data_IF_410204314628
#
_entry.id   IF_410204314628
#
_cell.length_a   1.000
_cell.length_b   1.000
_cell.length_c   1.000
_cell.angle_alpha   90.00
_cell.angle_beta   90.00
_cell.angle_gamma   90.00
#
_symmetry.space_group_name_H-M   'P 1'
#
loop_
_entity.id
_entity.type
_entity.pdbx_description
1 polymer ?
#
# COMPACT_ATOMS: atom_id res chain seq x y z
N UNK A 1 2.08 -2.37 -19.18
CA UNK A 1 3.31 -2.66 -18.42
C UNK A 1 3.91 -4.32 -18.21
N UNK A 2 3.08 -4.72 -18.21
CA UNK A 2 3.46 -6.29 -18.13
C UNK A 2 4.12 -6.74 -19.41
N UNK A 3 4.03 -6.38 -20.65
CA UNK A 3 4.98 -6.46 -21.73
C UNK A 3 6.79 -6.15 -21.37
N UNK A 4 6.33 -5.33 -20.96
CA UNK A 4 8.11 -4.53 -20.56
C UNK A 4 8.87 -5.62 -19.40
N UNK A 5 7.75 -5.81 -18.13
CA UNK A 5 8.38 -6.53 -17.17
C UNK A 5 9.21 -8.18 -17.64
N UNK A 6 7.67 -8.52 -18.63
CA UNK A 6 8.17 -9.74 -19.06
C UNK A 6 9.23 -10.01 -20.26
N UNK A 7 9.78 -8.44 -20.64
CA UNK A 7 10.40 -8.18 -21.92
C UNK A 7 12.37 -8.25 -21.08
N UNK A 8 11.96 -7.61 -19.66
CA UNK A 8 13.15 -7.80 -19.10
C UNK A 8 13.24 -9.15 -18.25
N UNK A 9 12.65 -9.92 -18.27
CA UNK A 9 12.92 -10.69 -17.38
C UNK A 9 12.66 -11.40 -15.70
N UNK A 10 11.84 -10.00 -15.49
CA UNK A 10 12.41 -9.49 -13.89
C UNK A 10 9.97 -9.44 -13.98
N UNK A 11 9.91 -9.96 -12.02
CA UNK A 11 8.98 -10.54 -11.73
C UNK A 11 7.81 -8.85 -12.01
N UNK A 12 6.55 -8.83 -12.19
CA UNK A 12 5.40 -7.57 -12.17
C UNK A 12 5.71 -6.68 -11.49
N UNK A 13 6.06 -7.00 -9.69
CA UNK A 13 6.23 -6.37 -8.96
C UNK A 13 7.59 -5.47 -8.99
N UNK A 14 8.60 -5.94 -9.21
CA UNK A 14 9.76 -5.32 -9.23
C UNK A 14 10.15 -4.57 -10.64
N UNK A 15 9.44 -5.03 -11.74
CA UNK A 15 9.53 -3.87 -12.47
C UNK A 15 8.93 -2.51 -11.66
N UNK A 16 7.27 -2.65 -11.17
CA UNK A 16 6.70 -1.81 -10.41
C UNK A 16 7.77 -0.82 -10.19
N UNK A 17 8.54 -1.63 -9.00
CA UNK A 17 9.12 -0.34 -8.07
C UNK A 17 10.65 0.06 -9.01
N UNK A 18 11.41 -0.76 -9.62
CA UNK A 18 11.66 -0.06 -10.63
C UNK A 18 11.41 1.29 -11.27
N UNK A 19 9.96 1.06 -12.04
CA UNK A 19 9.37 2.27 -13.03
C UNK A 19 9.39 3.75 -11.59
N UNK A 20 8.93 3.31 -10.58
CA UNK A 20 8.57 4.49 -9.68
C UNK A 20 10.12 5.05 -9.11
N UNK A 21 11.11 4.13 -9.20
CA UNK A 21 12.12 5.04 -8.72
C UNK A 21 12.63 5.91 -9.57
N UNK A 22 12.40 5.46 -11.06
CA UNK A 22 13.04 6.11 -12.45
C UNK A 22 11.50 7.46 -12.35
N UNK A 23 10.90 7.72 -11.65
CA UNK A 23 9.83 8.50 -11.65
C UNK A 23 8.11 8.11 -12.66
N UNK A 24 7.99 7.23 -12.87
CA UNK A 24 6.83 6.81 -13.48
C UNK A 24 5.91 6.09 -12.47
N UNK A 25 5.01 6.88 -11.45
CA UNK A 25 4.38 6.39 -10.48
C UNK A 25 2.77 6.30 -11.16
N UNK A 26 2.57 6.50 -11.97
CA UNK A 26 1.07 6.12 -12.81
C UNK A 26 0.53 4.76 -12.73
N UNK A 27 1.79 3.59 -12.57
CA UNK A 27 1.46 2.34 -12.94
C UNK A 27 1.08 1.50 -11.54
N UNK A 28 -0.09 0.80 -11.49
CA UNK A 28 -0.46 0.41 -10.42
C UNK A 28 -0.80 -1.59 -10.80
N UNK A 29 -0.57 -1.84 -11.92
CA UNK A 29 -0.65 -2.71 -12.67
C UNK A 29 -0.24 -3.51 -14.03
N UNK A 30 -0.07 -4.98 -14.45
CA UNK A 30 -0.30 -5.14 -15.50
C UNK A 30 -0.37 -4.73 -16.69
N UNK A 31 -1.77 -4.36 -16.47
CA UNK A 31 -2.29 -3.68 -17.85
C UNK A 31 -2.30 -1.96 -17.95
N UNK A 32 -1.69 -1.34 -17.36
CA UNK A 32 -1.76 -0.25 -17.01
C UNK A 32 -0.89 0.10 -18.28
N UNK A 33 -0.96 1.34 -19.35
CA UNK A 33 -0.21 1.61 -20.06
C UNK A 33 0.88 2.85 -19.98
N UNK A 34 1.80 2.72 -20.09
CA UNK A 34 3.02 3.53 -20.12
C UNK A 34 2.98 4.47 -20.91
N UNK A 35 2.95 5.68 -20.34
CA UNK A 35 2.90 6.98 -21.26
C UNK A 35 3.74 6.99 -22.32
N UNK A 36 3.73 7.25 -23.63
CA UNK A 36 4.36 7.26 -25.00
C UNK A 36 5.78 8.01 -24.35
N UNK A 37 5.23 8.78 -24.15
CA UNK A 37 7.02 9.99 -23.33
C UNK A 37 7.83 9.33 -22.55
N UNK A 38 7.44 8.48 -21.96
CA UNK A 38 8.18 7.79 -20.75
C UNK A 38 8.81 6.56 -21.15
N UNK A 39 7.98 5.62 -22.35
CA UNK A 39 8.47 4.54 -22.65
C UNK A 39 10.24 4.40 -22.61
N UNK A 40 10.71 5.28 -23.56
CA UNK A 40 12.44 4.92 -23.31
C UNK A 40 13.02 4.94 -21.86
N UNK A 41 12.38 5.87 -21.05
CA UNK A 41 13.27 6.05 -19.62
C UNK A 41 12.89 4.72 -19.12
N UNK A 42 11.20 4.00 -19.00
CA UNK A 42 10.83 3.37 -18.37
C UNK A 42 11.70 1.92 -18.96
N UNK A 43 12.21 2.06 -20.11
CA UNK A 43 13.09 0.45 -20.64
C UNK A 43 14.53 0.64 -19.78
N UNK A 44 15.02 2.01 -20.21
CA UNK A 44 16.18 2.54 -19.21
C UNK A 44 16.14 1.83 -18.05
N UNK A 45 15.09 2.18 -17.04
CA UNK A 45 15.05 1.94 -16.16
C UNK A 45 15.07 0.38 -15.76
N UNK A 46 14.37 -0.28 -16.36
CA UNK A 46 14.13 -1.85 -16.52
C UNK A 46 15.33 -2.44 -16.60
N UNK A 47 16.59 -1.80 -17.07
CA UNK A 47 17.67 -2.27 -17.77
C UNK A 47 17.56 -2.74 -19.54
N UNK A 48 16.67 -2.35 -19.93
CA UNK A 48 16.13 -2.63 -21.66
C UNK A 48 16.87 -1.74 -22.54
N UNK A 49 17.76 -2.79 -23.23
CA UNK A 49 18.61 -2.37 -24.00
C UNK A 49 17.85 -1.24 -25.67
N UNK A 50 17.83 0.41 -24.98
CA UNK A 50 17.48 1.36 -26.16
C UNK A 50 17.61 0.73 -27.84
N UNK A 51 16.28 1.27 -28.76
CA UNK A 51 16.43 0.85 -30.18
C UNK A 51 17.94 1.41 -30.73
N UNK A 52 18.38 2.41 -29.97
CA UNK A 52 19.81 2.60 -30.71
C UNK A 52 21.03 1.84 -30.71
N UNK A 53 21.10 1.09 -29.66
CA UNK A 53 21.95 0.05 -29.41
C UNK A 53 22.03 -1.35 -29.95
N UNK A 54 20.63 -1.98 -30.19
CA UNK A 54 19.98 -2.86 -30.89
C UNK A 54 20.57 -2.44 -32.50
N UNK A 55 20.98 -1.44 -32.84
CA UNK A 55 21.22 -1.17 -34.46
C UNK A 55 22.76 -1.69 -34.04
N UNK A 56 23.74 -1.95 -33.28
CA UNK A 56 24.22 -2.21 -33.08
C UNK A 56 24.69 -4.47 -33.06
N UNK A 57 25.99 -4.82 -34.10
CA UNK A 57 25.64 -6.10 -34.65
C UNK A 57 26.26 -6.69 -33.39
N UNK A 58 27.25 -5.98 -32.39
CA UNK A 58 27.68 -6.72 -31.43
C UNK A 58 26.71 -6.64 -30.60
N UNK A 59 25.80 -6.08 -30.30
CA UNK A 59 24.52 -6.44 -29.15
C UNK A 59 23.86 -7.44 -29.13
N UNK A 60 23.64 -8.24 -30.67
CA UNK A 60 23.11 -9.17 -31.26
C UNK A 60 23.99 -10.40 -31.11
N UNK A 61 25.05 -10.48 -30.87
CA UNK A 61 26.79 -11.45 -30.79
C UNK A 61 26.47 -11.61 -29.02
N UNK A 62 26.26 -10.67 -28.59
CA UNK A 62 26.48 -10.81 -27.33
C UNK A 62 24.78 -11.40 -26.59
N UNK A 63 23.99 -10.78 -26.44
CA UNK A 63 22.83 -11.66 -26.75
C UNK A 63 22.08 -12.68 -26.45
N UNK A 64 22.75 -12.93 -28.05
CA UNK A 64 22.29 -14.27 -28.69
C UNK A 64 23.50 -15.61 -28.35
N UNK A 65 24.85 -15.27 -27.84
CA UNK A 65 26.15 -15.74 -27.75
C UNK A 65 26.29 -16.41 -29.04
N UNK A 66 25.96 -15.76 -30.09
CA UNK A 66 26.82 -16.53 -31.56
C UNK A 66 27.75 -15.71 -31.94
N UNK A 67 28.26 -16.71 -32.64
CA UNK A 67 29.33 -16.28 -33.41
C UNK A 67 29.32 -14.84 -34.55
N UNK A 68 30.06 -14.18 -35.23
CA UNK A 68 29.25 -13.46 -36.16
C UNK A 68 29.18 -14.14 -37.37
N UNK A 69 29.55 -15.55 -37.93
CA UNK A 69 29.69 -16.25 -38.72
C UNK A 69 27.89 -17.03 -38.16
N UNK A 70 27.91 -17.89 -37.32
CA UNK A 70 26.15 -18.01 -36.96
C UNK A 70 25.08 -17.00 -37.06
N UNK A 71 25.68 -15.85 -36.62
CA UNK A 71 24.49 -14.58 -36.61
C UNK A 71 24.35 -14.35 -38.05
N UNK A 72 25.44 -14.09 -38.99
CA UNK A 72 25.23 -13.77 -40.17
C UNK A 72 24.15 -15.14 -41.09
N UNK A 73 24.48 -15.97 -40.89
CA UNK A 73 24.09 -16.98 -41.85
C UNK A 73 22.55 -16.94 -41.28
N UNK A 74 22.49 -17.26 -39.86
CA UNK A 74 21.10 -17.01 -38.79
C UNK A 74 20.13 -15.85 -39.45
N UNK A 75 20.71 -14.49 -39.79
CA UNK A 75 19.91 -13.58 -40.89
C UNK A 75 19.90 -13.72 -42.48
N UNK A 76 20.52 -14.00 -42.17
CA UNK A 76 20.65 -14.69 -44.23
C UNK A 76 19.19 -15.65 -44.24
N UNK A 77 19.04 -15.89 -43.51
CA UNK A 77 17.62 -17.02 -44.08
C UNK A 77 16.27 -15.80 -43.80
N UNK A 78 16.70 -14.76 -43.02
CA UNK A 78 15.33 -14.07 -42.76
C UNK A 78 15.70 -12.98 -44.08
N UNK A 79 16.53 -13.24 -44.84
CA UNK A 79 16.35 -12.04 -46.05
C UNK A 79 16.97 -10.99 -45.19
N UNK A 80 18.41 -10.70 -44.27
CA UNK A 80 18.92 -9.80 -44.21
C UNK A 80 20.63 -10.17 -44.45
N UNK A 81 21.33 -9.39 -45.30
CA UNK A 81 22.75 -9.36 -45.40
C UNK A 81 23.43 -9.22 -44.22
N UNK A 82 24.46 -9.48 -43.24
CA UNK A 82 25.43 -8.66 -42.64
C UNK A 82 26.75 -9.40 -43.67
N UNK A 83 27.58 -7.87 -43.52
CA UNK A 83 29.27 -8.03 -44.14
C UNK A 83 29.94 -8.71 -42.86
N UNK A 84 31.36 -9.37 -43.11
CA UNK A 84 32.07 -9.20 -42.13
C UNK A 84 33.02 -8.48 -41.11
N UNK A 85 32.91 -6.70 -42.30
CA UNK A 85 33.00 -5.38 -41.46
C UNK A 85 31.92 -4.55 -40.86
N UNK A 86 30.73 -5.34 -40.71
CA UNK A 86 30.06 -4.53 -40.75
C UNK A 86 29.77 -4.14 -39.23
N UNK A 87 29.72 -2.70 -38.38
CA UNK A 87 29.20 -2.68 -37.11
C UNK A 87 27.86 -2.06 -36.54
N UNK A 88 27.59 -2.06 -37.83
CA UNK A 88 25.58 -1.77 -37.59
C UNK A 88 24.91 -2.12 -38.48
N UNK A 89 23.69 -2.72 -37.91
CA UNK A 89 22.82 -3.55 -38.77
C UNK A 89 22.52 -2.41 -40.12
N UNK A 90 21.67 -3.35 -41.34
CA UNK A 90 21.49 -2.26 -42.34
C UNK A 90 20.34 -1.77 -41.88
N UNK A 91 20.02 -0.58 -42.19
CA UNK A 91 18.63 0.37 -42.44
C UNK A 91 17.68 -0.58 -42.41
N UNK A 92 16.60 0.31 -41.34
CA UNK A 92 14.87 -1.21 -41.99
C UNK A 92 15.12 -2.18 -41.21
N UNK A 93 16.19 -2.58 -40.95
CA UNK A 93 16.31 -4.06 -40.57
C UNK A 93 15.85 -4.56 -38.89
N UNK A 94 16.11 -3.85 -38.14
CA UNK A 94 15.83 -3.89 -36.81
C UNK A 94 14.38 -5.21 -36.65
N UNK A 95 13.88 -4.80 -37.49
CA UNK A 95 12.63 -5.17 -37.18
C UNK A 95 12.24 -6.55 -37.25
N UNK A 96 13.35 -7.40 -38.64
CA UNK A 96 13.59 -8.50 -38.69
C UNK A 96 14.56 -9.34 -38.01
N UNK A 97 15.75 -8.60 -37.43
CA UNK A 97 16.39 -8.83 -36.24
C UNK A 97 15.51 -9.07 -35.07
N UNK A 98 14.44 -8.40 -34.18
CA UNK A 98 13.54 -8.45 -33.34
C UNK A 98 12.76 -9.72 -33.15
N UNK A 99 11.93 -10.17 -34.50
CA UNK A 99 11.63 -10.94 -35.14
C UNK A 99 11.85 -12.09 -34.74
N UNK A 100 13.53 -12.66 -35.74
CA UNK A 100 14.38 -13.78 -35.40
C UNK A 100 14.76 -13.70 -34.17
N UNK A 101 14.71 -13.59 -33.48
CA UNK A 101 15.71 -13.41 -32.04
C UNK A 101 14.12 -13.78 -30.92
N UNK A 102 12.80 -13.12 -30.76
CA UNK A 102 11.84 -13.41 -30.66
C UNK A 102 11.27 -14.57 -30.30
N UNK A 103 11.72 -15.76 -31.71
CA UNK A 103 11.10 -16.91 -31.23
C UNK A 103 11.75 -18.05 -30.78
N UNK A 104 13.14 -17.54 -30.28
CA UNK A 104 14.09 -18.68 -30.02
C UNK A 104 13.98 -18.00 -28.02
N UNK A 105 13.55 -16.96 -27.83
CA UNK A 105 13.55 -16.42 -26.15
C UNK A 105 14.93 -15.98 -26.09
N UNK A 106 15.86 -15.39 -26.63
CA UNK A 106 17.07 -14.86 -26.64
C UNK A 106 16.99 -13.60 -25.69
N UNK A 107 17.89 -13.55 -24.77
CA UNK A 107 17.85 -12.58 -23.99
C UNK A 107 18.34 -11.58 -24.30
N UNK A 108 17.82 -10.17 -23.84
CA UNK A 108 18.58 -8.97 -24.10
C UNK A 108 19.81 -8.82 -23.27
N UNK A 109 21.23 -8.78 -24.12
CA UNK A 109 22.47 -8.33 -23.18
C UNK A 109 21.84 -7.47 -22.40
N UNK A 110 22.22 -7.61 -20.63
CA UNK A 110 21.84 -6.26 -20.28
C UNK A 110 22.49 -4.98 -20.71
N UNK A 111 22.24 -3.45 -20.55
CA UNK A 111 22.78 -2.27 -21.26
C UNK A 111 24.36 -2.97 -19.70
N UNK A 112 25.35 -2.46 -20.26
CA UNK A 112 26.49 -2.47 -19.39
C UNK A 112 26.50 -1.98 -18.05
N UNK A 113 26.41 -2.93 -17.01
CA UNK A 113 26.17 -2.45 -15.64
C UNK A 113 26.11 -0.49 -15.59
N UNK A 114 25.41 0.25 -15.35
CA UNK A 114 25.76 1.36 -15.43
C UNK A 114 26.28 1.29 -14.13
N UNK A 115 27.78 1.51 -13.69
CA UNK A 115 28.27 1.22 -11.85
C UNK A 115 27.23 2.00 -11.31
N UNK A 116 26.25 1.38 -11.18
CA UNK A 116 25.61 2.34 -9.91
C UNK A 116 26.65 1.59 -8.83
N UNK A 117 27.37 3.52 -8.44
CA UNK A 117 28.45 3.39 -7.72
C UNK A 117 27.85 2.61 -6.22
N UNK A 118 27.94 1.60 -6.00
CA UNK A 118 28.41 1.21 -4.79
C UNK A 118 28.26 2.14 -3.60
N UNK A 119 27.64 2.57 -2.84
CA UNK A 119 27.29 3.86 -1.94
C UNK A 119 28.04 3.26 -0.78
N UNK A 120 29.43 3.99 -0.66
CA UNK A 120 30.63 2.92 0.70
C UNK A 120 29.54 2.37 1.57
N UNK A 121 30.34 0.98 2.50
CA UNK A 121 30.08 0.75 3.85
C UNK A 121 29.73 1.99 4.38
N UNK A 122 28.95 2.69 4.64
CA UNK A 122 28.60 3.70 5.72
C UNK A 122 27.30 3.18 6.55
N UNK A 123 27.61 2.84 7.92
CA UNK A 123 28.10 3.50 8.76
C UNK A 123 27.81 2.50 10.02
N UNK A 124 28.39 2.91 11.36
CA UNK A 124 27.49 2.33 12.37
C UNK A 124 26.27 2.58 12.62
N UNK A 125 25.29 1.92 12.20
CA UNK A 125 23.90 2.09 12.26
C UNK A 125 23.54 1.41 13.63
N UNK A 126 22.55 3.25 14.28
CA UNK A 126 21.91 2.94 15.31
C UNK A 126 20.40 3.00 15.10
N UNK A 127 19.88 2.49 15.76
CA UNK A 127 17.94 2.46 15.34
C UNK A 127 17.71 3.37 16.17
N UNK A 128 17.35 4.57 16.27
CA UNK A 128 16.98 5.53 16.74
C UNK A 128 15.23 5.50 17.03
N UNK A 129 14.54 5.68 18.15
CA UNK A 129 13.70 6.13 18.36
C UNK A 129 12.92 6.97 17.43
N UNK A 130 11.65 6.20 16.66
CA UNK A 130 11.17 7.03 15.75
C UNK A 130 9.67 6.94 16.16
N UNK A 131 9.11 7.82 16.43
CA UNK A 131 7.61 8.08 16.51
C UNK A 131 6.79 8.60 17.66
N UNK A 132 5.87 8.95 17.97
CA UNK A 132 4.77 9.88 19.36
C UNK A 132 4.46 9.29 20.26
N UNK A 133 4.10 7.68 19.79
CA UNK A 133 2.89 7.37 20.90
C UNK A 133 3.91 5.96 21.08
N UNK A 134 3.84 6.02 22.53
CA UNK A 134 4.39 4.81 23.34
C UNK A 134 3.71 3.60 22.52
N UNK A 135 4.02 2.43 23.06
CA UNK A 135 2.96 0.80 22.46
C UNK A 135 2.57 0.92 23.50
N UNK A 136 1.20 0.80 23.27
CA UNK A 136 0.10 -0.03 24.28
C UNK A 136 -0.12 -1.34 24.32
N UNK A 137 -0.39 -1.60 23.39
CA UNK A 137 -1.12 -2.89 22.98
C UNK A 137 -0.35 -3.91 21.84
N UNK A 138 -0.52 -4.57 21.64
CA UNK A 138 0.17 -5.78 20.40
C UNK A 138 -0.50 -6.50 20.21
N UNK A 139 -0.51 -7.10 18.74
CA UNK A 139 -1.37 -8.51 18.08
C UNK A 139 -1.22 -9.69 18.84
N UNK A 140 -1.66 -10.18 19.00
CA UNK A 140 -1.25 -11.80 19.55
C UNK A 140 -1.51 -12.61 17.99
N UNK A 141 -0.92 -13.81 18.20
CA UNK A 141 -1.07 -14.82 16.73
C UNK A 141 -1.78 -14.92 16.54
N UNK A 142 -2.95 -15.09 17.13
CA UNK A 142 -4.81 -15.26 17.19
C UNK A 142 -5.04 -14.62 16.18
N UNK A 143 -4.85 -13.12 16.46
CA UNK A 143 -5.08 -11.97 15.94
C UNK A 143 -4.72 -11.57 14.53
N UNK A 144 -3.01 -12.20 14.15
CA UNK A 144 -2.81 -12.00 13.54
C UNK A 144 -3.30 -13.38 12.01
N UNK A 145 -3.45 -14.75 12.76
CA UNK A 145 -3.94 -15.58 11.88
C UNK A 145 -5.37 -15.02 11.19
N UNK A 146 -6.31 -14.15 12.24
CA UNK A 146 -8.04 -13.55 12.33
C UNK A 146 -8.16 -12.62 11.27
N UNK A 147 -7.03 -12.25 11.32
CA UNK A 147 -6.88 -10.72 9.88
C UNK A 147 -6.65 -11.41 8.81
N UNK A 148 -5.79 -12.73 8.61
CA UNK A 148 -5.82 -13.65 7.24
C UNK A 148 -6.91 -13.90 6.70
N UNK A 149 -7.51 -15.05 7.73
CA UNK A 149 -8.99 -15.57 7.42
C UNK A 149 -9.82 -14.66 6.93
N UNK A 150 -10.07 -13.27 7.82
CA UNK A 150 -11.12 -12.65 7.13
C UNK A 150 -10.62 -11.94 5.44
N UNK A 151 -9.37 -11.86 5.60
CA UNK A 151 -9.05 -11.29 3.76
C UNK A 151 -8.85 -12.39 3.34
N UNK A 152 -9.22 -13.85 3.42
CA UNK A 152 -9.57 -14.88 2.53
C UNK A 152 -10.99 -14.94 2.50
N UNK A 153 -11.61 -14.51 3.34
CA UNK A 153 -13.29 -14.34 2.99
C UNK A 153 -13.61 -13.22 2.09
N UNK A 154 -12.89 -12.01 2.58
CA UNK A 154 -13.15 -10.88 1.86
C UNK A 154 -12.41 -10.96 0.36
N UNK A 155 -11.86 -11.92 -0.06
CA UNK A 155 -11.50 -11.64 -1.18
C UNK A 155 -11.48 -13.13 -1.99
N UNK A 156 -12.38 -13.84 -1.48
CA UNK A 156 -12.84 -15.21 -2.32
C UNK A 156 -13.41 -15.35 -3.46
N UNK A 157 -14.57 -14.12 -3.53
CA UNK A 157 -15.37 -14.35 -4.53
C UNK A 157 -14.36 -12.80 -5.73
N UNK A 158 -13.45 -12.31 -5.71
CA UNK A 158 -12.37 -11.20 -5.97
C UNK A 158 -11.46 -12.09 -7.26
N UNK A 159 -10.96 -11.19 -8.66
CA UNK A 159 -10.26 -11.50 -9.43
C UNK A 159 -9.19 -12.01 -9.31
N UNK A 160 -9.07 -12.02 -7.93
CA UNK A 160 -7.75 -12.12 -7.60
C UNK A 160 -7.57 -12.76 -5.58
N UNK A 161 -8.13 -13.98 -5.79
CA UNK A 161 -8.35 -14.69 -4.49
C UNK A 161 -7.17 -15.27 -3.53
N UNK A 162 -6.68 -15.35 -2.44
CA UNK A 162 -6.22 -15.56 -1.43
C UNK A 162 -5.72 -17.11 -2.12
N UNK A 163 -5.43 -17.94 -2.77
CA UNK A 163 -5.09 -19.20 -3.15
C UNK A 163 -3.81 -19.48 -3.50
N UNK A 164 -2.86 -20.64 -2.73
CA UNK A 164 -3.47 -21.06 -1.28
C UNK A 164 -4.16 -20.58 -0.41
N UNK A 165 -5.05 -20.96 0.19
CA UNK A 165 -4.93 -19.98 1.49
C UNK A 165 -4.60 -20.55 2.74
N UNK A 166 -4.16 -20.25 3.94
CA UNK A 166 -3.98 -21.17 5.10
C UNK A 166 -2.58 -20.32 5.84
N UNK A 167 -2.30 -21.21 6.70
CA UNK A 167 -0.84 -20.40 7.66
C UNK A 167 -0.10 -21.86 6.70
N UNK A 168 1.04 -21.35 6.47
CA UNK A 168 2.53 -22.32 5.76
C UNK A 168 2.85 -22.27 7.01
N UNK A 169 3.78 -21.68 7.63
CA UNK A 169 4.28 -22.42 8.96
C UNK A 169 4.16 -21.08 10.18
N UNK A 170 3.33 -21.95 11.22
CA UNK A 170 2.88 -21.15 12.38
C UNK A 170 3.89 -20.77 13.26
N UNK A 171 5.35 -21.36 13.43
CA UNK A 171 6.45 -20.50 13.84
C UNK A 171 6.96 -19.49 13.13
N UNK A 172 6.38 -19.25 11.94
CA UNK A 172 6.68 -18.19 11.20
C UNK A 172 5.63 -16.54 11.51
N UNK A 173 4.56 -17.05 11.52
CA UNK A 173 3.33 -16.53 12.26
C UNK A 173 3.91 -16.17 13.69
N UNK A 174 4.48 -16.88 14.38
CA UNK A 174 4.52 -16.51 15.78
C UNK A 174 5.78 -15.48 15.72
N UNK A 175 7.40 -15.49 14.92
CA UNK A 175 8.06 -15.02 14.91
C UNK A 175 7.57 -13.13 14.33
N UNK A 176 6.60 -13.72 13.44
CA UNK A 176 6.54 -12.48 13.08
C UNK A 176 5.33 -11.24 14.03
N UNK A 177 4.51 -12.46 14.76
CA UNK A 177 3.54 -11.46 15.85
C UNK A 177 4.78 -11.09 17.32
N UNK A 178 5.96 -11.52 17.29
CA UNK A 178 6.48 -11.38 18.46
C UNK A 178 8.16 -10.44 18.07
N UNK A 179 8.24 -10.38 16.39
CA UNK A 179 9.03 -9.31 16.52
C UNK A 179 8.91 -7.34 17.12
N UNK A 180 7.46 -7.27 17.20
CA UNK A 180 7.49 -5.82 17.98
C UNK A 180 8.13 -6.26 18.97
N UNK A 181 7.63 -7.24 20.28
CA UNK A 181 7.88 -7.24 21.41
C UNK A 181 9.83 -7.40 21.77
N UNK A 182 10.41 -7.45 20.51
CA UNK A 182 12.06 -7.35 20.45
C UNK A 182 12.49 -6.57 21.71
N UNK A 183 13.46 -7.24 22.74
CA UNK A 183 13.97 -6.38 23.50
C UNK A 183 15.51 -6.78 24.15
N UNK A 184 16.46 -6.08 24.05
CA UNK A 184 17.83 -6.05 24.89
C UNK A 184 17.54 -6.22 26.87
N UNK A 185 17.35 -6.79 27.61
CA UNK A 185 17.24 -6.42 28.59
C UNK A 185 15.97 -6.16 28.72
N UNK A 186 15.65 -5.29 29.62
CA UNK A 186 14.18 -4.21 29.95
C UNK A 186 14.21 -3.08 28.71
N UNK A 187 14.83 -3.14 28.09
CA UNK A 187 14.79 -1.69 26.92
C UNK A 187 14.11 -2.55 25.39
N UNK A 188 12.97 -1.65 25.18
CA UNK A 188 12.11 -2.55 23.97
C UNK A 188 13.34 -2.18 22.48
N UNK A 189 13.50 -2.94 21.84
CA UNK A 189 14.13 -1.75 20.13
C UNK A 189 13.02 -1.23 19.66
N UNK A 190 11.65 -1.68 19.68
CA UNK A 190 10.83 -0.76 18.89
C UNK A 190 9.60 -0.01 20.04
N UNK A 191 10.16 1.11 21.21
CA UNK A 191 9.55 1.55 21.92
C UNK A 191 8.23 2.35 21.81
N UNK A 192 7.85 2.63 20.50
CA UNK A 192 7.14 3.64 19.63
C UNK A 192 5.98 2.76 18.79
N UNK A 193 4.63 3.40 19.33
CA UNK A 193 3.64 1.97 17.94
C UNK A 193 3.84 2.34 16.58
N UNK A 194 4.65 3.54 16.36
CA UNK A 194 5.13 3.45 15.17
C UNK A 194 6.00 2.34 14.46
N UNK A 195 7.01 2.52 15.64
CA UNK A 195 8.17 1.42 15.00
C UNK A 195 7.95 0.10 15.20
N UNK A 196 7.12 -0.60 16.49
CA UNK A 196 6.71 -1.24 16.70
C UNK A 196 5.53 -2.04 15.54
N UNK A 197 4.45 -1.13 15.00
CA UNK A 197 3.60 -1.78 13.55
C UNK A 197 4.33 -2.07 12.41
N UNK A 198 5.62 -0.65 12.01
CA UNK A 198 6.93 -1.12 11.11
C UNK A 198 7.55 -2.28 11.59
N UNK A 199 7.87 -2.77 12.06
CA UNK A 199 8.47 -3.95 12.80
C UNK A 199 7.88 -5.51 12.04
N UNK A 200 6.67 -5.09 12.48
CA UNK A 200 5.61 -6.08 12.52
C UNK A 200 5.53 -6.37 11.05
N UNK A 201 5.01 -5.33 10.31
CA UNK A 201 4.28 -5.29 8.75
C UNK A 201 5.67 -5.89 8.18
N UNK A 202 6.85 -5.08 8.42
CA UNK A 202 7.67 -6.10 7.89
C UNK A 202 8.13 -7.24 7.48
N UNK A 203 7.91 -8.17 9.42
CA UNK A 203 8.05 -9.14 9.48
C UNK A 203 7.12 -10.14 8.56
N UNK A 204 5.81 -9.65 8.97
CA UNK A 204 4.46 -10.41 8.19
C UNK A 204 4.82 -10.25 6.29
N UNK A 205 5.65 -9.07 6.16
CA UNK A 205 5.44 -8.83 4.49
C UNK A 205 6.60 -10.25 4.03
N UNK A 206 7.85 -10.21 4.88
CA UNK A 206 9.05 -10.94 4.13
C UNK A 206 8.90 -12.49 4.84
N UNK A 207 8.48 -12.77 5.44
CA UNK A 207 8.73 -14.25 6.30
C UNK A 207 7.64 -14.90 5.75
N UNK A 208 7.02 -14.66 4.95
CA UNK A 208 5.81 -15.71 4.37
C UNK A 208 5.19 -16.48 5.09
N UNK A 209 4.69 -16.59 6.00
CA UNK A 209 4.40 -17.27 7.37
C UNK A 209 3.13 -17.51 6.47
N UNK A 210 2.17 -17.43 5.85
CA UNK A 210 1.26 -17.74 4.96
C UNK A 210 1.95 -18.07 3.67
N UNK A 211 0.30 -18.77 2.89
CA UNK A 211 1.21 -19.40 1.90
C UNK A 211 0.77 -18.88 0.83
N UNK A 212 -0.28 -17.81 0.03
CA UNK A 212 -0.45 -16.32 0.07
C UNK A 212 -1.12 -15.77 0.75
N UNK A 213 -1.05 -14.11 0.20
CA UNK A 213 -1.80 -12.98 1.02
C UNK A 213 -0.97 -12.56 2.55
N UNK A 214 0.79 -12.81 2.07
CA UNK A 214 1.50 -11.88 2.96
C UNK A 214 1.47 -10.76 3.17
N UNK A 215 1.52 -9.90 1.96
CA UNK A 215 1.50 -8.59 1.55
C UNK A 215 0.21 -7.82 2.59
N UNK A 216 -0.60 -8.77 1.83
CA UNK A 216 -2.21 -7.72 2.29
C UNK A 216 -2.31 -7.98 3.65
N UNK A 217 -1.97 -9.29 4.03
CA UNK A 217 -1.88 -9.54 5.96
C UNK A 217 -0.81 -8.18 6.60
N UNK A 218 0.15 -8.36 5.91
CA UNK A 218 0.81 -7.18 6.63
C UNK A 218 0.45 -6.16 7.02
N UNK A 219 -0.32 -5.11 5.53
CA UNK A 219 -0.79 -4.14 5.73
C UNK A 219 -2.04 -3.97 6.21
N UNK A 220 -2.85 -4.70 6.71
CA UNK A 220 -4.04 -4.80 7.64
C UNK A 220 -3.65 -5.35 8.75
N UNK A 221 -2.59 -5.67 8.97
CA UNK A 221 -2.10 -5.58 10.53
C UNK A 221 -1.84 -4.53 11.31
N UNK A 222 -0.90 -3.91 10.22
CA UNK A 222 -0.58 -2.97 10.37
C UNK A 222 -1.40 -1.63 10.87
N UNK A 223 -2.50 -1.28 9.80
CA UNK A 223 -3.33 -0.64 9.95
C UNK A 223 -4.07 -1.12 11.23
N UNK A 224 -4.20 -2.43 12.01
CA UNK A 224 -5.20 -3.17 13.10
C UNK A 224 -4.18 -2.20 13.87
N UNK A 225 -3.09 -2.68 14.14
CA UNK A 225 -1.93 -2.81 14.87
C UNK A 225 -1.71 -1.25 15.50
N UNK A 226 -1.79 0.05 14.53
CA UNK A 226 -2.26 1.35 14.85
C UNK A 226 -3.07 1.60 15.14
N UNK A 227 -4.40 1.05 14.98
CA UNK A 227 -6.01 2.09 15.73
C UNK A 227 -6.02 1.32 17.03
N UNK A 228 -5.19 0.10 17.26
CA UNK A 228 -5.48 -0.30 18.71
C UNK A 228 -5.02 0.45 19.87
N UNK A 229 -3.61 0.84 19.24
CA UNK A 229 -2.55 2.05 20.05
C UNK A 229 -3.08 3.65 19.44
N UNK A 230 -4.21 3.85 19.16
CA UNK A 230 -4.58 5.15 18.78
C UNK A 230 -4.71 5.80 17.73
N UNK A 231 -3.88 5.63 16.72
CA UNK A 231 -3.02 6.03 15.55
C UNK A 231 -4.20 5.78 14.44
N UNK A 232 -4.26 6.75 13.17
CA UNK A 232 -4.69 6.35 12.35
C UNK A 232 -4.00 6.82 11.25
N UNK A 233 -4.30 5.92 9.85
CA UNK A 233 -3.35 5.62 8.64
C UNK A 233 -3.66 7.59 7.92
N UNK A 234 -3.46 8.44 6.94
CA UNK A 234 -4.10 9.23 6.27
C UNK A 234 -3.30 9.17 4.94
N UNK A 235 -2.46 8.57 4.40
CA UNK A 235 -2.20 8.05 3.33
C UNK A 235 -3.55 7.39 2.45
N UNK A 236 -3.14 7.80 1.18
CA UNK A 236 -4.09 7.32 0.14
C UNK A 236 -4.11 5.48 0.16
N UNK A 237 -4.57 4.97 -0.18
CA UNK A 237 -4.56 3.41 -1.19
C UNK A 237 -3.05 2.97 -1.80
N UNK A 238 -3.31 4.23 -2.30
CA UNK A 238 -2.32 3.96 -3.70
C UNK A 238 -0.63 3.69 -3.19
N UNK A 239 -0.52 4.44 -2.44
CA UNK A 239 0.60 5.32 -1.41
C UNK A 239 1.09 3.71 -0.34
N UNK A 240 0.01 3.22 -0.13
CA UNK A 240 -0.05 2.17 1.07
C UNK A 240 0.43 0.89 0.03
N UNK A 241 0.22 0.73 -1.01
CA UNK A 241 0.23 0.22 -2.19
C UNK A 241 1.44 0.07 -2.72
N UNK A 242 2.74 1.05 -3.00
CA UNK A 242 3.48 0.98 -3.22
C UNK A 242 4.43 0.94 -1.97
N UNK A 243 4.06 1.41 -1.04
CA UNK A 243 4.90 1.17 0.03
C UNK A 243 5.04 -0.53 0.47
N UNK A 244 4.11 -1.07 0.33
CA UNK A 244 3.66 -2.52 0.57
C UNK A 244 4.81 -3.34 -0.35
N UNK A 245 5.16 -2.93 -1.52
CA UNK A 245 5.52 -3.37 -2.74
C UNK A 245 7.20 -3.04 -2.30
N UNK A 246 7.46 -1.87 -1.90
CA UNK A 246 8.88 -1.12 -2.20
C UNK A 246 9.39 -2.43 -0.52
N UNK A 247 8.35 -2.78 0.49
CA UNK A 247 9.26 -3.32 2.13
C UNK A 247 9.39 -4.79 1.19
N UNK A 248 8.44 -4.83 0.41
CA UNK A 248 8.79 -6.54 -0.03
C UNK A 248 9.74 -7.14 -0.75
N UNK A 249 9.99 -6.23 -1.48
CA UNK A 249 11.24 -6.47 -2.71
C UNK A 249 12.60 -5.54 -1.60
N UNK A 250 12.50 -5.52 -0.61
CA UNK A 250 13.57 -4.69 -0.71
C UNK A 250 14.55 -3.50 -0.27
N UNK A 251 13.51 -2.59 -0.90
CA UNK A 251 13.32 -1.71 -1.87
C UNK A 251 12.91 -0.23 -1.24
N UNK A 252 13.13 -0.09 0.28
CA UNK A 252 13.60 0.97 0.81
C UNK A 252 14.90 1.39 1.43
N UNK A 253 15.83 0.91 1.36
CA UNK A 253 17.05 1.41 1.17
C UNK A 253 18.45 0.34 0.29
N UNK A 254 19.35 0.59 0.54
CA UNK A 254 20.24 -0.28 -0.64
C UNK A 254 20.60 -1.66 -0.52
N UNK A 255 20.52 -2.51 -1.03
CA UNK A 255 20.05 -3.91 -0.54
C UNK A 255 21.69 -4.29 0.29
N UNK A 256 22.68 -3.56 -0.39
CA UNK A 256 23.98 -3.79 0.21
C UNK A 256 24.49 -3.30 1.50
N UNK A 257 23.07 -2.42 2.00
CA UNK A 257 23.65 -1.82 3.21
C UNK A 257 23.57 -3.13 4.08
N UNK A 258 24.28 -3.31 5.62
CA UNK A 258 24.39 -3.63 6.65
C UNK A 258 23.16 -3.33 7.21
N UNK A 259 23.01 -4.60 8.22
CA UNK A 259 21.68 -4.56 9.26
C UNK A 259 20.34 -3.84 8.39
N UNK A 260 20.19 -4.72 7.07
CA UNK A 260 19.14 -4.73 5.87
C UNK A 260 17.45 -4.34 6.73
N UNK A 261 17.57 -5.42 7.69
CA UNK A 261 16.18 -5.60 7.96
C UNK A 261 15.99 -4.16 9.18
N UNK A 262 16.30 -3.78 9.98
CA UNK A 262 16.32 -2.85 10.92
C UNK A 262 16.37 -1.63 10.31
N UNK A 263 17.27 -1.17 9.21
CA UNK A 263 17.12 -0.35 8.56
C UNK A 263 15.76 -0.09 7.40
N UNK A 264 15.07 -0.55 7.20
CA UNK A 264 14.29 -0.83 6.24
C UNK A 264 12.94 -0.42 7.64
N UNK A 265 12.78 -1.16 8.26
CA UNK A 265 11.98 -0.75 9.80
C UNK A 265 12.11 0.54 10.10
N UNK A 266 12.85 1.20 10.15
CA UNK A 266 13.76 2.25 10.47
C UNK A 266 12.86 3.31 9.29
N UNK A 267 13.01 3.44 8.21
CA UNK A 267 12.86 3.98 7.15
C UNK A 267 11.13 3.59 7.08
N UNK A 268 10.59 2.41 7.37
CA UNK A 268 9.06 1.82 7.17
C UNK A 268 8.33 3.12 8.43
N UNK A 269 9.39 3.18 9.71
CA UNK A 269 8.50 3.88 10.80
C UNK A 269 8.53 5.30 10.64
N UNK A 270 9.49 6.06 10.04
CA UNK A 270 9.10 7.15 9.75
C UNK A 270 8.64 7.65 8.51
N UNK A 271 8.22 6.18 7.63
CA UNK A 271 6.82 6.42 7.09
C UNK A 271 5.87 6.68 7.62
N UNK A 272 5.75 5.41 8.85
CA UNK A 272 4.24 5.81 9.18
C UNK A 272 4.24 6.89 10.14
N UNK A 273 5.29 7.14 10.84
CA UNK A 273 5.37 8.61 11.68
C UNK A 273 4.96 9.65 10.71
N UNK A 274 5.10 9.88 9.61
CA UNK A 274 4.89 10.67 8.62
C UNK A 274 2.96 10.51 8.29
N UNK A 275 2.72 9.28 8.28
CA UNK A 275 1.39 9.46 7.52
C UNK A 275 0.30 8.93 8.80
N UNK A 276 0.48 9.00 9.70
CA UNK A 276 -0.48 8.65 10.65
C UNK A 276 -0.74 10.04 11.91
N UNK A 277 -1.52 9.81 12.11
CA UNK A 277 -1.95 10.91 13.18
C UNK A 277 -3.17 10.30 14.22
N UNK A 278 -2.76 10.79 15.96
CA UNK A 278 -3.60 10.37 16.85
C UNK A 278 -5.10 10.84 16.39
N UNK A 279 -5.89 9.85 16.82
CA UNK A 279 -7.51 9.49 16.95
C UNK A 279 -7.86 10.61 17.32
N UNK A 280 -8.58 11.53 17.30
CA UNK A 280 -9.20 13.20 18.25
C UNK A 280 -10.37 12.02 18.70
N UNK A 281 -11.06 12.43 20.00
CA UNK A 281 -11.85 11.60 20.56
C UNK A 281 -12.45 13.09 21.18
N UNK A 282 -12.25 14.59 21.06
CA UNK A 282 -12.38 15.43 21.73
C UNK A 282 -13.53 16.44 21.25
N UNK A 283 -14.71 16.55 21.70
CA UNK A 283 -16.19 17.07 21.64
C UNK A 283 -15.70 18.67 22.06
N UNK A 284 -16.46 19.45 21.55
CA UNK A 284 -16.42 21.15 21.86
C UNK A 284 -17.54 21.98 21.15
N UNK A 285 -17.67 23.02 22.57
CA UNK A 285 -19.46 23.43 21.91
C UNK A 285 -19.03 24.15 20.42
N UNK A 286 -20.22 24.28 19.62
CA UNK A 286 -20.67 24.79 18.67
C UNK A 286 -22.22 25.96 18.73
N UNK A 287 -22.04 27.00 17.38
CA UNK A 287 -23.56 27.33 17.50
C UNK A 287 -23.90 26.70 16.63
N UNK A 288 -25.17 26.20 16.88
CA UNK A 288 -26.31 25.24 16.29
C UNK A 288 -26.40 25.51 14.64
N UNK A 289 -25.93 27.16 14.22
CA UNK A 289 -25.83 27.35 12.79
C UNK A 289 -24.74 26.05 12.19
N UNK A 290 -23.39 26.00 12.70
CA UNK A 290 -21.95 25.89 12.40
C UNK A 290 -22.07 24.03 12.56
N UNK A 291 -23.07 23.64 13.49
CA UNK A 291 -23.38 22.52 13.82
C UNK A 291 -24.28 21.85 12.90
N UNK A 292 -25.32 22.48 12.19
CA UNK A 292 -26.09 21.61 11.46
C UNK A 292 -25.76 22.01 9.97
N UNK A 293 -24.75 23.16 9.82
CA UNK A 293 -23.91 22.52 8.63
C UNK A 293 -22.67 21.19 8.33
N UNK A 294 -21.56 21.28 9.46
CA UNK A 294 -21.40 20.10 9.86
C UNK A 294 -22.27 18.67 9.44
N UNK A 295 -23.54 18.55 9.94
CA UNK A 295 -24.02 17.41 9.99
C UNK A 295 -24.63 17.12 9.09
N UNK A 296 -24.75 18.14 8.04
CA UNK A 296 -25.27 18.36 6.66
C UNK A 296 -24.48 17.32 5.52
N UNK A 297 -23.01 17.31 6.00
CA UNK A 297 -21.86 16.84 4.65
C UNK A 297 -22.20 15.55 6.00
N UNK A 298 -22.94 14.88 6.02
CA UNK A 298 -23.01 13.76 7.05
C UNK A 298 -24.12 12.76 6.42
N UNK A 299 -24.76 13.57 5.58
CA UNK A 299 -26.29 13.04 5.14
C UNK A 299 -27.38 13.24 6.52
N UNK A 300 -27.20 13.86 7.31
CA UNK A 300 -28.45 14.54 8.55
C UNK A 300 -29.21 15.52 8.08
N UNK A 301 -30.47 15.12 8.04
CA UNK A 301 -32.04 16.15 8.30
C UNK A 301 -31.98 16.62 8.96
N UNK A 302 -33.15 17.49 9.59
CA UNK A 302 -33.73 18.30 10.49
C UNK A 302 -34.95 18.40 10.49
N UNK A 303 -35.96 17.90 11.38
CA UNK A 303 -37.71 18.46 11.91
C UNK A 303 -37.26 18.91 12.82
N UNK A 304 -38.55 19.92 12.51
CA UNK A 304 -38.72 20.46 13.73
C UNK A 304 -39.67 19.42 15.19
N UNK A 305 -39.47 19.10 16.09
CA UNK A 305 -40.06 18.27 16.86
C UNK A 305 -41.32 18.88 17.85
N UNK A 306 -42.29 17.75 17.17
CA UNK A 306 -43.38 18.14 17.58
C UNK A 306 -43.80 18.18 19.41
N UNK A 307 -44.07 19.06 20.02
CA UNK A 307 -44.44 19.75 21.50
C UNK A 307 -43.91 21.13 21.84
N UNK A 308 -43.88 20.82 23.24
CA UNK A 308 -43.64 22.52 24.04
C UNK A 308 -42.41 22.25 24.36
N UNK A 309 -41.53 23.61 23.88
CA UNK A 309 -40.25 23.30 23.65
C UNK A 309 -39.34 23.63 22.41
N UNK A 310 -38.31 24.08 22.73
CA UNK A 310 -37.41 24.28 21.21
C UNK A 310 -36.43 23.41 20.91
N UNK A 311 -36.91 22.54 20.24
CA UNK A 311 -36.36 21.34 20.07
C UNK A 311 -36.36 20.42 18.58
N UNK A 312 -35.02 19.73 18.80
CA UNK A 312 -35.30 19.53 17.03
C UNK A 312 -34.92 18.01 16.78
N UNK A 313 -35.40 17.74 15.84
CA UNK A 313 -35.12 16.39 15.51
C UNK A 313 -33.79 16.21 14.74
N UNK A 314 -32.78 15.52 14.32
CA UNK A 314 -31.52 15.44 13.79
C UNK A 314 -31.84 13.88 13.83
N UNK A 315 -32.07 13.73 11.88
CA UNK A 315 -32.10 12.46 11.61
C UNK A 315 -30.90 11.97 10.74
N UNK A 316 -30.39 10.91 10.53
CA UNK A 316 -29.23 10.12 9.54
C UNK A 316 -29.55 8.99 8.52
N UNK A 317 -29.35 9.00 7.76
CA UNK A 317 -29.50 7.12 6.93
C UNK A 317 -28.73 6.88 6.39
N UNK A 318 -28.64 5.38 7.02
CA UNK A 318 -26.68 5.14 7.01
C UNK A 318 -27.21 3.58 5.93
N UNK A 319 -26.51 2.74 5.27
CA UNK A 319 -26.40 2.13 4.72
C UNK A 319 -26.10 0.73 5.87
N UNK A 320 -26.62 -0.59 5.73
CA UNK A 320 -26.21 -2.09 5.82
C UNK A 320 -26.34 -2.66 5.22
N UNK A 321 -25.08 -3.17 5.60
CA UNK A 321 -25.47 -4.99 4.85
C UNK A 321 -26.08 -5.69 5.23
N UNK A 322 -27.12 -6.40 4.55
CA UNK A 322 -27.83 -7.52 5.26
C UNK A 322 -27.51 -9.25 5.07
N UNK A 323 -27.56 -10.48 5.56
CA UNK A 323 -27.17 -11.04 5.55
C UNK A 323 -27.28 -12.10 4.46
N UNK A 324 -28.25 -11.41 3.27
CA UNK A 324 -28.41 -12.09 2.39
C UNK A 324 -28.11 -11.06 0.96
N UNK A 325 -27.08 -9.79 0.97
CA UNK A 325 -26.64 -9.03 -0.26
C UNK A 325 -28.12 -8.25 -0.22
N UNK A 326 -28.64 -7.62 0.07
CA UNK A 326 -30.04 -6.82 0.30
C UNK A 326 -29.47 -5.83 0.65
N UNK A 327 -29.30 -4.85 0.57
CA UNK A 327 -28.52 -3.27 0.99
C UNK A 327 -30.17 -2.70 1.85
N UNK A 328 -30.23 -2.88 3.19
CA UNK A 328 -31.13 -1.96 3.60
C UNK A 328 -30.70 -0.61 4.24
N UNK A 329 -31.03 0.57 4.13
CA UNK A 329 -30.74 1.47 5.09
C UNK A 329 -31.80 1.00 6.33
N UNK A 330 -30.69 1.99 7.46
CA UNK A 330 -31.56 2.65 8.64
C UNK A 330 -31.41 3.85 9.62
N UNK A 331 -32.33 3.96 9.72
CA UNK A 331 -32.63 5.50 9.97
C UNK A 331 -32.28 5.98 11.45
N UNK A 332 -30.91 6.59 11.81
CA UNK A 332 -30.91 7.45 13.08
C UNK A 332 -31.56 8.38 13.44
N UNK A 333 -32.05 8.79 14.73
CA UNK A 333 -32.49 9.95 14.88
C UNK A 333 -32.58 9.96 16.82
N UNK A 334 -32.06 11.33 16.89
CA UNK A 334 -32.23 11.71 18.43
C UNK A 334 -32.88 13.15 17.71
N UNK A 335 -33.48 13.62 18.99
CA UNK A 335 -34.26 14.79 19.48
C UNK A 335 -33.29 15.47 20.68
N UNK A 336 -33.27 16.75 20.54
CA UNK A 336 -31.89 17.52 21.23
C UNK A 336 -32.79 19.05 21.41
N UNK A 337 -32.42 19.75 22.37
CA UNK A 337 -33.21 21.24 22.50
C UNK A 337 -32.09 22.01 22.38
N UNK A 338 -33.05 23.02 21.00
CA UNK A 338 -32.02 23.73 20.40
C UNK A 338 -32.90 25.42 20.24
N UNK A 339 -32.67 26.18 21.20
CA UNK A 339 -32.60 27.60 21.43
C UNK A 339 -33.07 28.51 20.28
N UNK A 340 -32.29 28.32 19.06
CA UNK A 340 -32.16 28.92 17.90
C UNK A 340 -30.83 28.48 17.55
N UNK A 341 -30.89 29.03 15.90
CA UNK A 341 -29.65 28.94 15.40
C UNK A 341 -28.08 30.02 15.52
N UNK A 342 -28.50 30.68 16.42
CA UNK A 342 -27.24 31.47 17.35
C UNK A 342 -27.00 31.23 18.16
N UNK A 343 -27.67 30.03 18.79
CA UNK A 343 -27.48 29.75 20.37
C UNK A 343 -25.92 28.80 20.33
N UNK A 344 -25.36 27.90 21.12
CA UNK A 344 -24.39 27.49 21.24
C UNK A 344 -25.34 26.06 21.55
N UNK A 345 -24.70 24.88 20.74
CA UNK A 345 -25.22 23.39 21.52
C UNK A 345 -23.46 23.00 22.47
N UNK A 346 -23.93 22.90 23.59
CA UNK A 346 -23.13 22.09 24.63
C UNK A 346 -22.65 21.17 23.96
N UNK A 347 -20.90 20.80 24.98
CA UNK A 347 -20.18 19.95 24.36
C UNK A 347 -21.18 18.23 24.34
N UNK A 348 -21.59 18.11 25.48
CA UNK A 348 -22.83 16.90 26.43
C UNK A 348 -23.78 16.59 24.65
N UNK A 349 -24.13 17.67 24.11
CA UNK A 349 -25.35 17.97 23.33
C UNK A 349 -24.42 17.47 21.79
N UNK A 350 -23.45 17.93 21.55
CA UNK A 350 -22.63 17.31 20.51
C UNK A 350 -22.37 15.59 20.62
N UNK A 351 -21.88 15.49 21.73
CA UNK A 351 -21.50 14.06 22.46
C UNK A 351 -22.42 12.96 22.24
N UNK A 352 -23.77 13.56 22.53
CA UNK A 352 -24.75 12.64 22.41
C UNK A 352 -25.22 12.47 20.59
N UNK A 353 -25.55 14.12 20.56
CA UNK A 353 -26.05 13.52 19.05
C UNK A 353 -24.63 12.68 17.84
N UNK A 354 -23.41 13.09 18.09
CA UNK A 354 -22.60 12.59 17.51
C UNK A 354 -22.71 11.02 17.90
N UNK A 355 -22.41 10.46 19.11
CA UNK A 355 -22.77 9.15 19.21
C UNK A 355 -24.03 8.43 18.62
N UNK A 356 -25.06 8.99 18.41
CA UNK A 356 -26.30 8.30 18.10
C UNK A 356 -26.56 8.30 17.09
N UNK A 357 -26.11 9.43 15.92
CA UNK A 357 -25.69 9.19 14.79
C UNK A 357 -24.74 8.65 14.43
N UNK A 358 -23.98 7.58 14.64
CA UNK A 358 -22.52 7.49 14.97
C UNK A 358 -21.65 8.09 13.36
N UNK A 359 -21.48 9.36 13.96
CA UNK A 359 -20.41 10.10 14.24
C UNK A 359 -19.14 10.32 14.99
N UNK A 360 -18.90 9.01 15.49
CA UNK A 360 -18.24 9.12 16.43
C UNK A 360 -16.60 7.36 16.07
N UNK A 361 -15.63 7.85 16.52
CA UNK A 361 -14.42 7.01 16.27
C UNK A 361 -14.58 5.42 16.00
N UNK A 362 -15.62 4.94 16.32
CA UNK A 362 -15.82 3.82 16.30
C UNK A 362 -16.83 3.38 14.82
N UNK A 363 -16.84 4.59 14.29
CA UNK A 363 -17.63 4.60 13.11
C UNK A 363 -16.86 5.57 11.93
N UNK A 364 -15.80 5.29 12.08
CA UNK A 364 -14.64 6.33 11.38
C UNK A 364 -14.87 7.74 10.91
N UNK A 365 -15.48 7.90 12.36
CA UNK A 365 -15.56 9.91 12.17
C UNK A 365 -15.22 10.44 13.73
N UNK A 366 -13.83 10.48 13.41
CA UNK A 366 -12.99 11.40 14.63
C UNK A 366 -13.93 12.61 14.59
N UNK A 367 -13.10 13.74 15.96
CA UNK A 367 -13.43 15.08 15.67
C UNK A 367 -12.59 15.69 14.13
N UNK A 368 -11.68 15.12 13.96
CA UNK A 368 -11.19 15.70 12.64
C UNK A 368 -11.82 15.34 10.93
N UNK A 369 -12.04 14.09 11.52
CA UNK A 369 -13.28 14.26 9.90
C UNK A 369 -14.32 14.97 10.39
N UNK A 370 -14.94 14.71 11.45
CA UNK A 370 -16.29 15.73 11.76
C UNK A 370 -16.20 17.22 11.83
N UNK A 371 -14.90 17.93 12.38
CA UNK A 371 -14.64 19.42 12.42
C UNK A 371 -14.22 20.01 11.26
N UNK A 372 -13.76 19.20 10.37
CA UNK A 372 -12.67 19.75 9.78
C UNK A 372 -12.28 18.94 8.12
N UNK A 373 -13.39 18.41 8.51
CA UNK A 373 -13.70 16.92 6.81
C UNK A 373 -12.62 16.68 6.41
N UNK A 374 -11.67 16.07 7.16
CA UNK A 374 -10.56 14.83 6.92
C UNK A 374 -11.05 13.94 6.28
N UNK A 375 -10.22 13.55 4.97
CA UNK A 375 -10.92 12.25 4.28
C UNK A 375 -9.98 11.24 5.10
N UNK A 376 -10.66 9.82 4.92
CA UNK A 376 -9.84 9.16 5.53
C UNK A 376 -10.05 7.94 4.46
N UNK A 377 -9.04 7.41 3.34
CA UNK A 377 -8.78 6.07 2.43
C UNK A 377 -10.80 5.33 2.91
N UNK A 378 -11.25 5.25 1.87
CA UNK A 378 -12.22 3.43 2.23
C UNK A 378 -11.78 2.29 2.89
N UNK A 379 -10.39 1.81 2.06
CA UNK A 379 -9.94 0.93 2.87
C UNK A 379 -9.42 0.32 3.64
N UNK A 380 -9.01 2.08 4.79
CA UNK A 380 -8.38 2.37 5.61
C UNK A 380 -9.47 1.81 6.04
N UNK A 381 -10.58 2.63 6.48
CA UNK A 381 -11.80 2.81 7.10
C UNK A 381 -12.03 0.78 7.32
N UNK A 382 -12.54 0.08 6.11
CA UNK A 382 -13.19 -1.01 6.08
C UNK A 382 -12.53 -1.74 6.97
N UNK A 383 -10.77 -1.49 7.09
CA UNK A 383 -10.13 -2.55 7.43
C UNK A 383 -9.87 -2.19 9.00
N UNK A 384 -9.86 -0.56 9.43
CA UNK A 384 -9.36 -0.41 10.83
C UNK A 384 -10.10 -1.28 12.07
N UNK A 385 -11.30 -1.16 11.92
CA UNK A 385 -11.95 -1.95 12.95
C UNK A 385 -11.92 -3.62 12.96
N UNK A 386 -11.12 -4.11 11.89
CA UNK A 386 -11.22 -5.66 11.92
C UNK A 386 -10.89 -6.59 12.79
N UNK A 387 -10.51 -6.17 13.97
CA UNK A 387 -10.65 -7.40 15.46
C UNK A 387 -11.50 -6.90 15.98
N UNK A 388 -12.25 -6.05 15.99
CA UNK A 388 -13.72 -5.51 16.46
C UNK A 388 -14.50 -6.23 16.20
N UNK A 389 -14.04 -6.68 14.76
CA UNK A 389 -15.52 -7.55 13.92
C UNK A 389 -14.78 -8.89 13.81
N UNK A 390 -13.54 -9.30 14.47
CA UNK A 390 -13.14 -10.65 14.66
C UNK A 390 -13.73 -11.20 16.29
N UNK A 391 -13.82 -10.27 16.75
CA UNK A 391 -13.87 -10.26 18.32
C UNK A 391 -15.55 -10.81 18.43
N UNK A 392 -16.31 -9.92 17.52
CA UNK A 392 -18.01 -10.30 17.94
C UNK A 392 -18.06 -11.99 16.90
N UNK A 393 -17.35 -12.72 16.31
CA UNK A 393 -17.50 -13.61 15.84
C UNK A 393 -17.72 -14.78 17.15
#
# INVERSE_FOLDING_TARGET
MGELAREADVDLDEALVTLWDAGIDQLGSANDLIPARQVAAARSALGLVGPREQLNVQYWIDASGLTLSELSERMRSVGVKLDPSTRRIPKNSLRRFRRAFSEDGVRQAPLPEVRRSTPPLVDNFELRDIGRTAVSKYLSESELVGIHEALEEDFRDSGDPISPPGVKNAALVSMSAHRPLTSIGQTLKYPTAEMAGAALFHSVALNHSFHNGNKRTALVALIAFLDINGLVMTCAQDELFRMTLRVAQHGLVPTSSSDLADREVAELAEWVRKHTRAIDRSDRPLKWIKLKHILRTFDCEFDAAGGVGNRINITRTIPRKGILKRSRSEVLSIQVACAGDGTEAARNTIHEVRRKLQLDPEHDVDSQVFYHGAEIDGFICEYRHILTRLARL
#
